data_IF_278454360464
#
_entry.id   IF_278454360464
#
_cell.length_a   1.000
_cell.length_b   1.000
_cell.length_c   1.000
_cell.angle_alpha   90.00
_cell.angle_beta   90.00
_cell.angle_gamma   90.00
#
_symmetry.space_group_name_H-M   'P 1'
#
loop_
_entity.id
_entity.type
_entity.pdbx_description
1 polymer ?
#
# COMPACT_ATOMS: atom_id res chain seq x y z
N UNK A 1 -0.23 -6.86 29.47
CA UNK A 1 -1.38 -5.32 28.12
C UNK A 1 -0.61 -4.09 28.01
N UNK A 2 0.10 -3.26 29.49
CA UNK A 2 0.42 -1.90 28.87
C UNK A 2 1.86 -2.50 28.41
N UNK A 3 2.40 -3.24 28.15
CA UNK A 3 3.98 -3.36 27.43
C UNK A 3 3.50 -3.72 26.03
N UNK A 4 2.21 -4.19 25.40
CA UNK A 4 2.36 -4.38 24.26
C UNK A 4 1.70 -3.50 23.57
N UNK A 5 0.64 -2.84 24.50
CA UNK A 5 -0.08 -1.33 24.06
C UNK A 5 1.32 -0.54 23.61
N UNK A 6 1.82 -0.35 24.62
CA UNK A 6 3.51 0.57 24.13
C UNK A 6 4.18 0.04 23.48
N UNK A 7 4.60 -1.14 22.96
CA UNK A 7 4.97 -1.13 21.45
C UNK A 7 4.34 -1.29 20.58
N UNK A 8 3.21 -1.21 20.60
CA UNK A 8 1.97 -0.78 19.59
C UNK A 8 1.81 0.35 19.29
N UNK A 9 2.02 1.22 19.78
CA UNK A 9 2.32 2.82 19.63
C UNK A 9 3.38 3.28 19.41
N UNK A 10 4.64 2.75 19.65
CA UNK A 10 5.68 3.05 19.88
C UNK A 10 6.30 3.86 18.21
N UNK A 11 5.67 3.51 17.22
CA UNK A 11 6.17 3.62 15.86
C UNK A 11 5.58 4.56 15.82
N UNK A 12 4.00 5.47 16.20
CA UNK A 12 4.03 6.26 16.28
C UNK A 12 4.12 7.57 17.13
N UNK A 13 4.59 7.00 17.80
CA UNK A 13 5.44 8.19 19.00
C UNK A 13 6.80 8.85 18.04
N UNK A 14 7.58 7.52 17.62
CA UNK A 14 8.98 7.53 16.90
C UNK A 14 8.84 8.60 15.81
N UNK A 15 7.73 8.59 14.83
CA UNK A 15 7.43 9.00 13.57
C UNK A 15 6.83 10.27 13.41
N UNK A 16 6.49 10.44 14.98
CA UNK A 16 5.38 12.04 14.83
C UNK A 16 6.04 13.11 14.75
N UNK A 17 7.43 13.07 14.78
CA UNK A 17 8.20 14.72 15.15
C UNK A 17 8.85 15.17 14.00
N UNK A 18 7.67 16.10 13.67
CA UNK A 18 7.94 17.11 12.98
C UNK A 18 7.10 18.64 13.95
N UNK A 19 7.59 19.60 14.02
CA UNK A 19 7.58 20.90 14.55
C UNK A 19 5.75 21.36 14.30
N UNK A 20 5.93 20.99 12.47
CA UNK A 20 4.58 21.17 12.54
C UNK A 20 3.47 20.37 12.86
N UNK A 21 3.80 19.05 12.67
CA UNK A 21 3.20 18.03 13.37
C UNK A 21 2.52 18.37 14.46
N UNK A 22 3.11 18.24 15.26
CA UNK A 22 2.97 18.27 16.62
C UNK A 22 1.92 20.13 17.09
N UNK A 23 1.70 21.07 16.06
CA UNK A 23 1.38 22.64 16.38
C UNK A 23 -0.19 21.68 15.80
N UNK A 24 -0.24 20.96 14.94
CA UNK A 24 -1.33 20.35 13.63
C UNK A 24 -1.93 19.71 14.94
N UNK A 25 -1.84 18.36 15.47
CA UNK A 25 -2.17 17.74 16.18
C UNK A 25 -2.32 18.50 17.48
N UNK A 26 -1.94 19.57 18.17
CA UNK A 26 -2.95 20.65 18.89
C UNK A 26 -3.98 21.10 18.81
N UNK A 27 -4.26 21.69 16.91
CA UNK A 27 -5.39 22.52 16.49
C UNK A 27 -6.34 21.76 16.19
N UNK A 28 -5.85 20.63 15.72
CA UNK A 28 -7.36 19.96 15.07
C UNK A 28 -7.58 18.25 16.03
N UNK A 29 -6.42 17.77 16.78
CA UNK A 29 -6.91 16.97 17.48
C UNK A 29 -6.92 15.45 16.58
N UNK A 30 -8.49 15.17 17.27
CA UNK A 30 -9.16 13.94 16.56
C UNK A 30 -9.71 14.27 14.91
N UNK A 31 -9.62 15.40 14.76
CA UNK A 31 -9.67 15.82 13.14
C UNK A 31 -8.63 15.41 12.36
N UNK A 32 -7.29 15.17 12.86
CA UNK A 32 -6.74 14.65 11.71
C UNK A 32 -6.73 13.40 11.55
N UNK A 33 -7.35 12.27 12.09
CA UNK A 33 -8.16 11.50 11.50
C UNK A 33 -8.72 11.31 10.14
N UNK A 34 -9.57 12.60 9.52
CA UNK A 34 -10.47 13.05 8.68
C UNK A 34 -9.46 12.28 7.64
N UNK A 35 -8.45 12.70 6.90
CA UNK A 35 -7.80 12.02 5.72
C UNK A 35 -7.56 10.59 5.66
N UNK A 36 -7.33 9.56 6.77
CA UNK A 36 -7.27 8.39 6.62
C UNK A 36 -9.00 7.63 6.63
N UNK A 37 -10.13 8.50 6.72
CA UNK A 37 -11.36 8.04 7.62
C UNK A 37 -12.28 8.09 5.81
N UNK A 38 -11.58 9.39 5.10
CA UNK A 38 -12.42 9.79 3.85
C UNK A 38 -11.40 8.54 3.02
N UNK A 39 -10.26 8.50 2.38
CA UNK A 39 -9.88 7.36 2.21
C UNK A 39 -10.38 6.27 1.83
N UNK A 40 -10.90 5.24 3.26
CA UNK A 40 -11.18 4.17 3.49
C UNK A 40 -12.59 4.64 3.60
N UNK A 41 -13.37 5.04 4.12
CA UNK A 41 -14.97 4.96 3.91
C UNK A 41 -15.09 5.39 1.90
N UNK A 42 -14.62 5.87 1.65
CA UNK A 42 -14.41 6.17 0.13
C UNK A 42 -15.14 4.67 -0.86
N UNK A 43 -13.43 4.41 -0.29
CA UNK A 43 -12.42 2.96 -0.75
C UNK A 43 -13.83 2.18 -1.22
N UNK A 44 -14.30 2.14 0.30
CA UNK A 44 -15.55 0.95 0.15
C UNK A 44 -16.53 1.48 -0.31
N UNK A 45 -16.78 2.54 -0.21
CA UNK A 45 -18.17 3.36 -1.40
C UNK A 45 -18.36 3.21 -2.77
N UNK A 46 -17.48 3.59 -3.32
CA UNK A 46 -17.02 3.97 -4.50
C UNK A 46 -16.17 2.59 -4.97
N UNK A 47 -16.26 1.86 -4.14
CA UNK A 47 -15.31 0.52 -5.14
C UNK A 47 -13.84 0.87 -6.10
N UNK A 48 -13.60 2.63 -5.58
CA UNK A 48 -12.47 3.10 -6.72
C UNK A 48 -11.05 3.51 -5.80
N UNK A 49 -9.91 2.91 -5.60
CA UNK A 49 -8.98 2.91 -4.58
C UNK A 49 -8.14 4.70 -5.17
N UNK A 50 -8.39 4.30 -5.97
CA UNK A 50 -7.78 5.69 -7.12
C UNK A 50 -8.28 7.37 -6.53
N UNK A 51 -9.30 7.47 -6.80
CA UNK A 51 -10.13 7.89 -6.73
C UNK A 51 -10.42 8.37 -4.91
N UNK A 52 -10.39 7.73 -4.21
CA UNK A 52 -10.34 7.60 -2.82
C UNK A 52 -9.58 8.37 -2.02
N UNK A 53 -8.25 7.46 -2.43
CA UNK A 53 -6.47 7.99 -2.17
C UNK A 53 -6.81 9.35 -2.57
N UNK A 54 -6.99 9.79 -3.02
CA UNK A 54 -7.01 11.32 -3.69
C UNK A 54 -7.82 12.11 -3.22
N UNK A 55 -9.07 12.09 -2.86
CA UNK A 55 -10.10 12.71 -1.78
C UNK A 55 -9.26 12.53 -0.74
N UNK A 56 -8.58 11.76 -0.29
CA UNK A 56 -8.26 11.42 0.97
C UNK A 56 -7.02 12.01 1.26
N UNK A 57 -6.07 12.77 0.01
CA UNK A 57 -4.78 13.13 -0.18
C UNK A 57 -5.44 15.06 -0.09
N UNK A 58 -6.37 15.27 -1.28
CA UNK A 58 -7.45 16.58 -1.15
C UNK A 58 -7.74 16.86 0.97
N UNK A 59 -8.04 15.62 1.68
CA UNK A 59 -8.94 16.19 2.91
C UNK A 59 -7.57 16.74 3.43
N UNK A 60 -6.34 15.94 3.39
CA UNK A 60 -5.20 16.22 4.32
C UNK A 60 -4.47 17.55 4.00
N UNK A 61 -4.43 17.58 2.59
CA UNK A 61 -3.83 19.06 2.14
C UNK A 61 -5.17 20.28 2.66
N UNK A 62 -6.39 19.86 2.65
CA UNK A 62 -7.17 20.96 2.74
C UNK A 62 -6.99 21.49 4.68
N UNK A 63 -6.65 20.06 5.43
CA UNK A 63 -6.40 20.67 7.00
C UNK A 63 -5.52 21.07 7.16
N UNK A 64 -3.97 21.20 6.63
CA UNK A 64 -3.04 21.87 6.12
C UNK A 64 -2.67 22.95 5.75
N UNK A 65 -3.83 23.49 4.98
CA UNK A 65 -4.03 24.66 4.28
C UNK A 65 -5.04 25.45 5.36
N UNK A 66 -6.19 24.48 6.12
CA UNK A 66 -7.10 25.57 6.99
C UNK A 66 -5.96 25.91 8.17
N UNK A 67 -5.17 25.31 9.17
CA UNK A 67 -4.32 25.69 9.86
C UNK A 67 -3.34 27.03 9.33
N UNK A 68 -2.54 26.42 8.21
CA UNK A 68 -1.90 27.81 7.96
C UNK A 68 -2.25 29.13 7.99
N UNK A 69 -3.89 29.46 7.25
CA UNK A 69 -4.62 30.36 7.34
C UNK A 69 -5.52 31.38 8.54
N UNK A 70 -5.65 29.57 9.81
CA UNK A 70 -5.89 30.20 11.00
C UNK A 70 -4.72 30.55 11.43
N UNK A 71 -3.92 30.45 12.00
CA UNK A 71 -2.28 31.20 12.36
C UNK A 71 -2.92 32.73 11.54
N UNK A 72 -2.72 33.32 10.66
CA UNK A 72 -2.67 33.96 10.06
C UNK A 72 -3.80 35.53 9.83
N UNK A 73 -5.07 34.74 10.04
CA UNK A 73 -6.13 36.06 10.01
C UNK A 73 -7.72 35.65 11.47
N UNK A 74 -7.40 36.13 12.23
CA UNK A 74 -8.10 37.07 13.07
C UNK A 74 -9.41 37.24 12.37
N UNK A 75 -9.68 37.19 11.72
CA UNK A 75 -11.28 37.66 11.41
C UNK A 75 -11.41 37.50 9.55
N UNK A 76 -13.30 37.00 9.70
CA UNK A 76 -14.07 36.40 8.19
C UNK A 76 -13.72 35.14 8.16
N UNK A 77 -14.52 33.89 8.45
CA UNK A 77 -14.96 33.14 8.01
C UNK A 77 -14.99 32.33 6.74
N UNK A 78 -15.90 32.94 5.71
CA UNK A 78 -16.43 32.28 4.70
C UNK A 78 -15.62 33.00 3.23
N UNK A 79 -14.58 33.89 3.39
CA UNK A 79 -13.93 34.16 2.29
C UNK A 79 -12.71 33.39 2.34
N UNK A 80 -12.30 32.88 3.02
CA UNK A 80 -11.11 31.84 3.55
C UNK A 80 -11.34 30.11 2.96
N UNK A 81 -12.71 29.87 2.86
CA UNK A 81 -12.72 28.40 2.44
C UNK A 81 -12.74 28.33 0.95
N UNK A 82 -13.13 29.90 -0.24
CA UNK A 82 -12.42 29.38 -1.13
C UNK A 82 -11.20 29.53 -1.67
N UNK A 83 -10.47 30.28 -1.20
CA UNK A 83 -9.02 30.55 -0.69
C UNK A 83 -7.98 29.64 -0.52
N UNK A 84 -8.78 28.84 0.70
CA UNK A 84 -8.02 27.29 1.40
C UNK A 84 -8.42 26.26 -0.02
N UNK A 85 -9.35 26.22 -0.33
CA UNK A 85 -9.82 24.97 -1.24
C UNK A 85 -8.86 24.93 -2.33
N UNK A 86 -8.64 26.25 -2.87
CA UNK A 86 -7.77 26.45 -3.91
C UNK A 86 -6.46 26.26 -3.52
N UNK A 87 -5.75 26.87 -2.57
CA UNK A 87 -4.30 26.86 -2.37
C UNK A 87 -4.83 25.14 -1.63
N UNK A 88 -5.20 24.61 -1.38
CA UNK A 88 -5.21 23.18 -1.28
C UNK A 88 -5.12 21.63 -2.53
N UNK A 89 -5.29 22.49 -3.91
CA UNK A 89 -5.07 22.02 -4.66
C UNK A 89 -3.89 22.04 -5.50
N UNK A 90 -3.86 23.49 -5.11
CA UNK A 90 -2.23 23.85 -5.16
C UNK A 90 -1.26 22.88 -4.32
N UNK A 91 -1.20 23.15 -3.42
CA UNK A 91 -0.38 22.27 -2.26
C UNK A 91 -0.18 20.80 -2.63
N UNK A 92 -1.32 20.02 -3.00
CA UNK A 92 -1.26 18.80 -3.92
C UNK A 92 -0.23 18.96 -5.30
N UNK A 93 -0.09 19.71 -6.17
CA UNK A 93 0.77 19.79 -7.31
C UNK A 93 2.21 19.85 -6.42
N UNK A 94 2.28 20.54 -5.37
CA UNK A 94 3.75 20.71 -4.87
C UNK A 94 4.02 19.49 -3.92
N UNK A 95 3.25 19.05 -3.27
CA UNK A 95 3.95 17.47 -3.23
C UNK A 95 4.16 17.13 -4.31
N UNK A 96 3.14 16.51 -5.26
CA UNK A 96 3.40 15.67 -5.71
C UNK A 96 4.93 15.88 -6.87
N UNK A 97 5.36 17.26 -7.02
CA UNK A 97 6.19 17.90 -7.61
C UNK A 97 7.21 17.26 -7.18
N UNK A 98 7.38 18.20 -5.64
CA UNK A 98 8.52 18.07 -4.23
C UNK A 98 9.03 16.47 -4.49
N UNK A 99 7.79 15.57 -4.21
CA UNK A 99 7.67 13.96 -3.90
C UNK A 99 8.89 13.15 -5.47
N UNK A 100 8.12 13.73 -6.49
CA UNK A 100 8.61 13.02 -7.82
C UNK A 100 9.87 13.36 -8.46
N UNK A 101 10.74 14.88 -7.82
CA UNK A 101 11.44 15.56 -8.21
C UNK A 101 13.05 14.84 -7.45
N UNK A 102 12.89 14.16 -5.84
CA UNK A 102 13.87 13.85 -5.21
C UNK A 102 14.34 12.55 -6.15
N UNK A 103 15.66 12.81 -6.28
CA UNK A 103 16.20 11.34 -7.18
C UNK A 103 15.69 9.96 -6.58
N UNK A 104 15.63 9.87 -5.07
CA UNK A 104 15.58 8.43 -4.90
C UNK A 104 14.18 7.82 -5.33
N UNK A 105 12.86 8.90 -4.87
CA UNK A 105 11.60 8.76 -4.95
C UNK A 105 11.34 8.55 -6.40
N UNK A 106 12.27 9.24 -7.31
CA UNK A 106 12.19 9.12 -8.93
C UNK A 106 12.55 7.59 -9.34
N UNK A 107 13.66 7.19 -8.55
CA UNK A 107 14.76 6.12 -9.08
C UNK A 107 13.47 4.86 -8.24
N UNK A 108 12.91 5.05 -7.84
CA UNK A 108 11.72 3.89 -6.88
C UNK A 108 10.52 4.10 -8.06
N UNK A 109 10.00 5.21 -8.64
CA UNK A 109 8.78 5.09 -9.62
C UNK A 109 9.66 4.49 -10.62
N UNK A 110 10.91 5.01 -11.33
CA UNK A 110 11.16 4.29 -12.47
C UNK A 110 11.56 2.53 -12.18
N UNK A 111 12.01 2.49 -11.43
CA UNK A 111 11.88 0.75 -10.81
C UNK A 111 10.31 0.01 -10.55
N UNK A 112 9.49 0.43 -10.03
CA UNK A 112 8.22 0.28 -10.39
C UNK A 112 7.44 0.18 -11.38
N UNK A 113 7.97 1.29 -12.06
CA UNK A 113 7.12 0.96 -13.72
C UNK A 113 8.36 -0.37 -14.56
N UNK A 114 9.64 -0.49 -14.45
CA UNK A 114 10.41 -1.57 -14.74
C UNK A 114 9.96 -2.72 -13.93
N UNK A 115 9.53 -2.85 -12.90
CA UNK A 115 9.73 -4.50 -12.40
C UNK A 115 8.35 -4.69 -13.11
N UNK A 116 6.92 -3.61 -13.07
CA UNK A 116 5.40 -3.75 -13.09
C UNK A 116 5.65 -4.31 -14.93
N UNK A 117 6.12 -3.71 -15.76
CA UNK A 117 6.82 -4.17 -17.07
C UNK A 117 7.07 -5.47 -17.31
N UNK A 118 7.96 -6.05 -16.54
CA UNK A 118 8.62 -7.06 -16.48
C UNK A 118 7.69 -8.11 -16.21
N UNK A 119 7.28 -7.91 -14.98
CA UNK A 119 6.47 -8.71 -14.55
C UNK A 119 4.69 -9.18 -15.22
N UNK A 120 4.16 -8.05 -16.10
CA UNK A 120 3.49 -8.23 -17.14
C UNK A 120 3.83 -9.23 -18.43
N UNK A 121 5.24 -8.53 -18.80
CA UNK A 121 5.67 -9.51 -19.72
C UNK A 121 5.99 -11.15 -19.26
N UNK A 122 6.50 -10.88 -18.53
CA UNK A 122 6.48 -12.85 -17.30
C UNK A 122 5.17 -13.52 -17.62
N UNK A 123 4.40 -12.80 -17.20
CA UNK A 123 2.76 -13.02 -17.05
C UNK A 123 2.11 -13.35 -18.21
N UNK A 124 2.67 -12.44 -19.33
CA UNK A 124 1.58 -12.49 -20.40
C UNK A 124 2.60 -14.01 -21.12
N UNK A 125 3.79 -14.30 -20.96
CA UNK A 125 4.84 -15.26 -22.09
C UNK A 125 4.33 -16.83 -21.62
N UNK A 126 3.16 -16.59 -20.02
CA UNK A 126 2.87 -18.05 -19.69
C UNK A 126 3.90 -18.69 -19.08
N UNK A 127 5.27 -18.57 -18.86
CA UNK A 127 5.73 -19.45 -18.50
C UNK A 127 5.38 -19.68 -17.03
N UNK A 128 5.37 -18.92 -16.11
CA UNK A 128 4.67 -19.48 -14.69
C UNK A 128 3.46 -20.56 -14.96
N UNK A 129 2.57 -19.83 -15.81
CA UNK A 129 1.22 -20.65 -15.74
C UNK A 129 1.87 -21.91 -16.54
N UNK A 130 3.10 -22.59 -17.28
CA UNK A 130 2.68 -23.37 -17.47
C UNK A 130 3.68 -24.53 -16.10
N UNK A 131 4.52 -23.47 -15.45
CA UNK A 131 5.28 -24.11 -14.06
C UNK A 131 4.00 -24.52 -13.21
N UNK A 132 3.61 -23.67 -12.83
CA UNK A 132 1.94 -23.87 -12.52
C UNK A 132 1.15 -25.28 -12.73
N UNK A 133 0.63 -25.04 -14.14
CA UNK A 133 -0.04 -26.72 -14.25
C UNK A 133 0.83 -27.66 -14.07
N UNK A 134 2.20 -27.42 -14.15
CA UNK A 134 3.30 -29.00 -13.72
C UNK A 134 2.86 -29.12 -12.50
N UNK A 135 2.63 -28.10 -11.47
CA UNK A 135 2.32 -28.95 -10.13
C UNK A 135 1.15 -28.75 -9.80
N UNK A 136 0.00 -28.34 -10.61
CA UNK A 136 -1.24 -28.98 -10.60
C UNK A 136 -1.38 -30.35 -10.75
N UNK A 137 -1.09 -30.89 -11.62
CA UNK A 137 -0.75 -32.07 -12.39
C UNK A 137 0.30 -33.65 -11.32
N UNK A 138 0.39 -32.46 -10.57
CA UNK A 138 1.76 -33.27 -9.53
C UNK A 138 0.66 -33.81 -8.07
N UNK A 139 -0.29 -33.15 -7.84
CA UNK A 139 -1.25 -32.53 -7.04
C UNK A 139 -2.76 -34.46 -6.86
N UNK A 140 -1.56 -35.02 -6.06
CA UNK A 140 -2.43 -36.29 -5.61
C UNK A 140 -3.84 -36.45 -4.72
N UNK A 141 -3.60 -35.42 -3.61
CA UNK A 141 -4.24 -35.03 -2.71
C UNK A 141 -4.36 -34.01 -1.93
N UNK A 142 -5.71 -33.83 -1.17
CA UNK A 142 -5.39 -32.46 -0.37
C UNK A 142 -4.56 -32.29 -0.03
N UNK A 143 -3.79 -32.42 0.73
CA UNK A 143 -2.78 -32.37 1.43
C UNK A 143 -1.48 -31.79 0.05
N UNK A 144 -1.59 -32.51 -1.08
CA UNK A 144 -0.47 -32.38 -2.03
C UNK A 144 -0.81 -31.18 -2.58
N UNK A 145 -2.58 -30.82 -2.93
CA UNK A 145 -2.85 -29.96 -3.30
C UNK A 145 -2.14 -28.31 -2.64
N UNK A 146 -2.43 -28.33 -1.72
CA UNK A 146 -2.45 -27.50 -0.71
C UNK A 146 -0.48 -27.10 -0.75
N UNK A 147 -0.28 -28.08 -0.30
CA UNK A 147 1.85 -28.10 -0.70
C UNK A 147 2.07 -27.59 -1.70
N UNK A 148 1.18 -27.87 -2.79
CA UNK A 148 1.81 -27.19 -4.43
C UNK A 148 1.63 -25.88 -4.55
N UNK A 149 0.14 -25.57 -4.02
CA UNK A 149 0.15 -24.07 -4.00
C UNK A 149 0.37 -23.20 -3.13
N UNK A 150 0.90 -23.73 -1.97
CA UNK A 150 2.25 -22.65 -1.16
C UNK A 150 3.34 -22.69 -1.90
N UNK A 151 4.03 -23.98 -2.27
CA UNK A 151 5.13 -23.91 -3.20
C UNK A 151 5.05 -22.60 -4.24
N UNK A 152 3.85 -23.35 -4.85
CA UNK A 152 3.53 -22.35 -6.34
C UNK A 152 3.74 -20.67 -5.63
N UNK A 153 3.04 -20.17 -4.70
CA UNK A 153 3.02 -19.14 -4.34
C UNK A 153 4.18 -18.67 -4.14
N UNK A 154 5.49 -19.43 -3.57
CA UNK A 154 6.84 -19.16 -3.17
C UNK A 154 7.68 -19.01 -4.22
N UNK A 155 7.43 -19.53 -5.29
CA UNK A 155 7.85 -19.35 -6.27
C UNK A 155 7.58 -18.17 -7.34
N UNK A 156 6.57 -17.72 -7.23
CA UNK A 156 5.64 -16.64 -7.51
C UNK A 156 6.21 -15.53 -6.79
N UNK A 157 7.14 -15.20 -6.24
CA UNK A 157 7.65 -14.32 -5.38
C UNK A 157 7.71 -12.42 -6.02
N UNK A 158 7.58 -12.51 -7.06
CA UNK A 158 8.01 -11.43 -7.39
C UNK A 158 7.01 -10.13 -7.37
N UNK A 159 6.09 -10.48 -7.32
CA UNK A 159 4.99 -9.85 -7.50
C UNK A 159 3.71 -10.55 -6.69
N UNK A 160 2.61 -9.78 -5.92
CA UNK A 160 1.52 -10.28 -5.23
C UNK A 160 0.41 -10.37 -6.20
N UNK A 161 0.43 -9.69 -6.82
CA UNK A 161 -1.08 -9.64 -7.78
C UNK A 161 -0.89 -10.88 -8.83
N UNK A 162 -0.03 -11.20 -9.69
CA UNK A 162 0.54 -12.03 -10.81
C UNK A 162 0.57 -12.99 -9.93
N UNK A 163 0.93 -13.30 -8.33
CA UNK A 163 0.81 -14.34 -7.51
C UNK A 163 -0.75 -15.09 -7.83
N UNK A 164 -1.85 -13.97 -7.12
CA UNK A 164 -3.10 -14.33 -6.76
C UNK A 164 -3.28 -14.66 -8.23
N UNK A 165 -3.36 -14.07 -9.28
CA UNK A 165 -3.85 -13.83 -10.85
C UNK A 165 -3.17 -15.65 -11.68
N UNK A 166 -2.50 -15.97 -10.99
CA UNK A 166 -1.79 -17.02 -11.92
C UNK A 166 -2.13 -18.24 -10.94
N UNK A 167 -1.59 -18.58 -9.63
CA UNK A 167 -1.89 -19.09 -8.33
C UNK A 167 -3.28 -19.87 -8.10
N UNK A 168 -3.95 -19.06 -8.45
CA UNK A 168 -5.38 -18.50 -7.86
C UNK A 168 -6.22 -19.66 -8.75
N UNK A 169 -6.53 -18.99 -10.09
CA UNK A 169 -6.99 -19.73 -11.07
C UNK A 169 -6.37 -21.29 -11.34
N UNK A 170 -5.22 -21.15 -11.20
CA UNK A 170 -4.76 -22.74 -12.32
C UNK A 170 -4.97 -23.65 -10.87
N UNK A 171 -4.99 -23.41 -9.56
CA UNK A 171 -4.86 -24.45 -8.11
C UNK A 171 -6.18 -24.25 -7.98
N UNK A 172 -7.78 -23.66 -8.17
CA UNK A 172 -8.83 -23.39 -7.71
C UNK A 172 -9.64 -24.68 -8.44
N UNK A 173 -9.28 -25.44 -10.10
CA UNK A 173 -9.85 -26.84 -10.04
C UNK A 173 -9.37 -28.11 -9.44
N UNK A 174 -7.89 -27.61 -8.49
CA UNK A 174 -7.47 -28.93 -8.07
C UNK A 174 -7.89 -28.87 -6.35
N UNK A 175 -8.45 -27.72 -5.85
CA UNK A 175 -9.01 -27.34 -4.44
C UNK A 175 -10.63 -27.85 -4.49
N UNK A 176 -11.09 -27.22 -5.32
CA UNK A 176 -12.51 -27.88 -5.03
C UNK A 176 -12.69 -29.27 -5.82
N UNK A 177 -11.54 -29.90 -6.63
CA UNK A 177 -11.88 -31.63 -6.57
C UNK A 177 -11.25 -32.02 -4.98
N UNK A 178 -10.37 -31.63 -4.33
CA UNK A 178 -10.06 -32.04 -3.53
C UNK A 178 -10.99 -31.67 -2.31
N UNK A 179 -12.03 -30.94 -2.58
CA UNK A 179 -12.96 -30.64 -1.23
C UNK A 179 -12.10 -29.44 -0.65
N UNK A 180 -11.15 -29.03 -0.42
CA UNK A 180 -10.63 -27.67 0.38
C UNK A 180 -11.61 -26.96 0.32
N UNK A 181 -11.68 -26.07 1.08
CA UNK A 181 -12.53 -24.60 1.61
C UNK A 181 -11.79 -23.50 0.86
N UNK A 182 -12.75 -22.81 0.15
CA UNK A 182 -12.69 -21.71 -0.68
C UNK A 182 -11.55 -20.75 0.64
N UNK A 183 -12.05 -20.83 1.91
CA UNK A 183 -11.39 -19.62 2.62
C UNK A 183 -9.55 -20.13 2.96
N UNK A 184 -9.43 -21.32 3.39
CA UNK A 184 -8.49 -21.60 3.25
C UNK A 184 -7.56 -21.99 1.94
N UNK A 185 -7.92 -22.27 0.90
CA UNK A 185 -7.40 -22.20 0.15
C UNK A 185 -7.13 -20.69 -0.40
N UNK A 186 -7.67 -19.84 -0.11
CA UNK A 186 -7.72 -18.09 -0.23
C UNK A 186 -6.60 -17.67 0.21
N UNK A 187 -6.72 -18.28 1.71
CA UNK A 187 -4.91 -17.85 2.83
C UNK A 187 -4.02 -18.73 1.94
N UNK A 188 -4.25 -19.92 1.96
CA UNK A 188 -2.83 -20.12 1.83
C UNK A 188 -2.23 -19.51 0.31
N UNK A 189 -2.83 -18.82 -0.72
CA UNK A 189 -2.58 -17.86 -2.06
C UNK A 189 -2.00 -16.51 -1.23
N UNK A 190 -2.95 -16.07 -0.41
CA UNK A 190 -2.41 -14.76 -0.08
C UNK A 190 -1.59 -14.47 0.81
N UNK A 191 -1.23 -15.73 1.84
CA UNK A 191 -0.14 -16.22 2.64
C UNK A 191 1.14 -16.29 2.17
N UNK A 192 1.00 -16.25 0.81
CA UNK A 192 2.44 -16.91 0.33
C UNK A 192 2.72 -15.73 -0.98
N UNK A 193 1.87 -14.72 -1.48
CA UNK A 193 1.78 -13.33 -1.77
C UNK A 193 2.20 -12.53 -1.63
N UNK A 194 1.55 -11.76 -0.55
CA UNK A 194 2.25 -10.38 -0.42
C UNK A 194 3.44 -10.24 0.97
N UNK A 195 3.34 -11.36 1.87
CA UNK A 195 4.16 -11.78 2.26
C UNK A 195 5.56 -12.04 2.41
N UNK A 196 5.69 -12.92 0.80
CA UNK A 196 6.96 -13.43 0.25
C UNK A 196 7.38 -12.19 -0.62
N UNK A 197 6.38 -11.48 -1.24
CA UNK A 197 6.45 -10.43 -2.06
C UNK A 197 7.57 -9.37 -1.61
N UNK A 198 6.89 -9.07 0.10
CA UNK A 198 7.65 -7.97 0.50
C UNK A 198 8.88 -8.17 1.66
N UNK A 199 9.47 -10.01 1.70
CA UNK A 199 10.72 -10.52 1.90
C UNK A 199 11.77 -10.70 0.81
N UNK A 200 11.05 -10.88 -0.70
CA UNK A 200 12.10 -10.96 -1.49
C UNK A 200 13.03 -9.94 -1.92
N UNK A 201 13.88 -10.05 -2.04
CA UNK A 201 15.32 -9.16 -2.52
C UNK A 201 14.91 -8.67 -3.78
N UNK A 202 14.08 -9.52 -4.47
CA UNK A 202 13.59 -8.70 -6.66
C UNK A 202 12.35 -8.84 -6.16
N UNK A 203 11.45 -8.05 -5.85
CA UNK A 203 9.96 -7.64 -5.90
C UNK A 203 9.27 -6.23 -5.81
N UNK A 204 8.11 -5.98 -5.84
CA UNK A 204 7.64 -4.64 -6.12
C UNK A 204 7.34 -3.80 -5.12
N UNK A 205 7.87 -4.26 -4.19
CA UNK A 205 7.69 -4.36 -2.61
C UNK A 205 9.08 -3.54 -2.44
N UNK A 206 10.31 -4.13 -2.91
CA UNK A 206 11.64 -3.55 -2.15
C UNK A 206 11.93 -2.15 -2.80
N UNK A 207 11.55 -1.49 -3.67
CA UNK A 207 11.68 0.14 -3.59
C UNK A 207 11.12 0.92 -2.46
N UNK A 208 9.66 0.78 -2.43
CA UNK A 208 9.36 1.32 -1.66
C UNK A 208 9.81 0.88 -0.17
N UNK A 209 10.04 -0.51 0.29
CA UNK A 209 10.85 -0.62 1.79
C UNK A 209 12.41 -0.05 2.10
N UNK A 210 13.16 -0.12 0.76
CA UNK A 210 14.54 0.95 0.57
C UNK A 210 13.76 2.55 1.10
N UNK A 211 13.18 2.65 0.55
CA UNK A 211 12.67 4.34 0.87
C UNK A 211 12.62 4.55 2.51
N UNK A 212 11.33 3.73 2.50
CA UNK A 212 11.20 4.33 4.02
C UNK A 212 12.06 3.84 4.74
N UNK A 213 13.31 2.95 4.81
CA UNK A 213 14.20 2.55 5.37
C UNK A 213 15.02 3.88 5.75
N UNK A 214 15.61 4.11 3.82
CA UNK A 214 16.52 5.23 4.40
C UNK A 214 15.91 6.76 4.63
N UNK A 215 14.76 6.79 5.03
CA UNK A 215 14.04 8.34 5.16
C UNK A 215 14.36 8.01 6.59
N UNK A 216 13.72 6.99 7.41
CA UNK A 216 13.92 6.74 8.67
C UNK A 216 15.48 6.86 9.28
N UNK A 217 16.59 6.42 8.49
CA UNK A 217 17.90 6.50 8.54
C UNK A 217 18.11 8.22 8.48
N UNK A 218 17.68 8.76 7.77
CA UNK A 218 17.72 10.34 7.56
C UNK A 218 16.67 10.66 9.40
N UNK A 219 15.86 10.20 9.33
CA UNK A 219 15.53 11.17 10.51
C UNK A 219 16.36 10.82 12.00
N UNK A 220 17.46 9.29 12.29
CA UNK A 220 18.21 9.21 13.25
C UNK A 220 19.61 9.71 13.23
N UNK A 221 20.04 10.11 11.93
CA UNK A 221 21.32 10.49 11.72
C UNK A 221 22.28 9.62 11.29
#
# INVERSE_FOLDING_TARGET
MNKFLVLLFLPLVAFANSSEAAANANLFGAFTLIPPLVAIALAFITKDVILSLFAGVLSGTFLLSLSANIFKAQHLAFVNFYNTAVESFSKIISYILGSTSDPVNAGIILQILCIGGLVALITKMGGAKAVALKFAKRAKSAVSAQVNTWFLGLLIFFDDYANLLIVGPIMRPLADKFKISREKFAFIIDSTAAPVAGIAVISTWIGLEVSLIKTAYEHIG
#
